data_IF_897161331349
#
_entry.id   IF_897161331349
#
_cell.length_a   1.000
_cell.length_b   1.000
_cell.length_c   1.000
_cell.angle_alpha   90.00
_cell.angle_beta   90.00
_cell.angle_gamma   90.00
#
_symmetry.space_group_name_H-M   'P 1'
#
loop_
_entity.id
_entity.type
_entity.pdbx_description
1 polymer ?
#
# COMPACT_ATOMS: atom_id res chain seq x y z
N UNK A 1 92.54 -11.95 62.21
CA UNK A 1 91.09 -12.37 61.96
C UNK A 1 90.62 -10.82 60.92
N UNK A 2 90.98 -11.29 59.83
CA UNK A 2 90.27 -10.42 58.71
C UNK A 2 89.18 -10.53 57.95
N UNK A 3 88.13 -9.67 58.37
CA UNK A 3 86.93 -9.72 57.63
C UNK A 3 86.61 -9.17 55.94
N UNK A 4 86.53 -10.20 54.91
CA UNK A 4 86.48 -10.43 53.84
C UNK A 4 84.99 -9.86 53.60
N UNK A 5 85.13 -8.37 52.66
CA UNK A 5 83.92 -7.53 52.56
C UNK A 5 82.95 -8.64 50.80
N UNK A 6 82.00 -8.77 51.14
CA UNK A 6 80.60 -9.28 50.57
C UNK A 6 80.42 -8.34 49.58
N UNK A 7 80.66 -8.42 48.69
CA UNK A 7 80.12 -7.55 47.03
C UNK A 7 78.72 -7.78 47.31
N UNK A 8 78.13 -6.76 47.21
CA UNK A 8 76.53 -6.49 46.72
C UNK A 8 76.02 -6.34 45.64
N UNK A 9 75.32 -7.46 45.43
CA UNK A 9 74.96 -7.09 43.55
C UNK A 9 74.10 -6.23 43.58
N UNK A 10 74.23 -5.63 43.00
CA UNK A 10 72.96 -4.42 42.63
C UNK A 10 72.01 -5.90 41.68
N UNK A 11 70.51 -5.25 41.97
CA UNK A 11 69.86 -6.10 41.01
C UNK A 11 69.40 -5.12 39.68
N UNK A 12 69.64 -6.02 38.35
CA UNK A 12 69.43 -5.82 37.05
C UNK A 12 67.83 -5.01 37.16
N UNK A 13 67.86 -3.84 36.14
CA UNK A 13 66.41 -2.99 35.83
C UNK A 13 66.19 -3.98 35.31
N UNK A 14 64.65 -3.83 35.01
CA UNK A 14 64.13 -4.81 33.90
C UNK A 14 63.85 -3.74 32.99
N UNK A 15 64.57 -4.37 31.99
CA UNK A 15 64.57 -3.75 30.59
C UNK A 15 63.04 -2.73 30.10
N UNK A 16 63.09 -1.81 29.69
CA UNK A 16 61.56 -1.52 29.38
C UNK A 16 61.49 -1.72 27.98
N UNK A 17 60.52 -2.31 27.86
CA UNK A 17 60.11 -2.73 26.32
C UNK A 17 59.99 -1.98 25.32
N UNK A 18 60.66 -2.08 24.57
CA UNK A 18 61.10 -0.96 23.40
C UNK A 18 59.46 -0.74 22.56
N UNK A 19 59.35 0.52 22.83
CA UNK A 19 57.99 0.54 22.07
C UNK A 19 58.18 0.93 20.68
N UNK A 20 57.37 -0.17 19.66
CA UNK A 20 57.28 -0.69 18.50
C UNK A 20 56.04 0.36 17.66
N UNK A 21 57.32 1.15 17.27
CA UNK A 21 56.86 2.46 16.44
C UNK A 21 55.66 1.68 15.00
N UNK A 22 54.41 1.97 14.64
CA UNK A 22 53.93 1.51 13.59
C UNK A 22 54.35 2.00 12.20
N UNK A 23 54.50 0.57 11.49
CA UNK A 23 54.83 0.83 10.27
C UNK A 23 53.84 1.87 9.41
N UNK A 24 54.71 2.75 8.22
CA UNK A 24 53.34 3.09 7.13
C UNK A 24 52.77 2.38 6.66
N UNK A 25 53.38 1.28 6.39
CA UNK A 25 52.69 0.33 5.48
C UNK A 25 51.48 -0.47 6.03
N UNK A 26 51.23 -0.68 7.65
CA UNK A 26 50.29 -0.75 8.51
C UNK A 26 49.51 0.18 8.68
N UNK A 27 49.91 0.81 8.51
CA UNK A 27 47.95 2.47 8.75
C UNK A 27 48.19 2.40 7.19
N UNK A 28 48.53 2.19 5.80
CA UNK A 28 47.55 2.31 4.39
C UNK A 28 47.32 0.63 4.41
N UNK A 29 47.29 -0.37 5.17
CA UNK A 29 47.04 -1.59 4.49
C UNK A 29 45.40 -1.69 6.14
N UNK A 30 45.55 -0.79 6.83
CA UNK A 30 44.82 -0.49 7.99
C UNK A 30 43.41 0.17 7.08
N UNK A 31 43.76 1.48 6.60
CA UNK A 31 42.88 2.00 6.35
C UNK A 31 42.38 1.74 4.68
N UNK A 32 42.98 0.97 4.29
CA UNK A 32 42.58 0.04 3.06
C UNK A 32 41.32 -0.36 3.16
N UNK A 33 41.22 -1.78 4.68
CA UNK A 33 40.40 -2.18 5.13
C UNK A 33 39.44 -2.02 5.61
N UNK A 34 39.54 -0.69 6.77
CA UNK A 34 38.36 0.16 6.98
C UNK A 34 37.49 0.71 5.63
N UNK A 35 38.18 1.25 4.35
CA UNK A 35 37.50 2.01 3.60
C UNK A 35 36.47 0.74 2.91
N UNK A 36 37.11 -0.35 2.89
CA UNK A 36 36.17 -1.63 2.35
C UNK A 36 35.09 -2.21 3.57
N UNK A 37 35.36 -2.25 4.50
CA UNK A 37 34.70 -2.59 5.46
C UNK A 37 33.35 -1.18 5.22
N UNK A 38 33.79 0.30 4.76
CA UNK A 38 33.11 1.08 5.31
C UNK A 38 32.06 1.06 3.50
N UNK A 39 32.32 0.49 2.84
CA UNK A 39 31.63 0.31 1.34
C UNK A 39 30.56 -1.19 1.55
N UNK A 40 30.65 -1.95 2.45
CA UNK A 40 30.13 -3.19 2.31
C UNK A 40 29.28 -2.58 3.32
N UNK A 41 29.30 -2.35 4.39
CA UNK A 41 28.48 -1.65 5.32
C UNK A 41 27.11 -0.39 4.43
N UNK A 42 27.69 0.26 3.53
CA UNK A 42 27.13 0.81 2.95
C UNK A 42 26.25 0.66 1.81
N UNK A 43 26.85 -0.62 1.34
CA UNK A 43 25.80 -1.83 0.74
C UNK A 43 24.89 -2.78 1.26
N UNK A 44 25.15 -3.48 2.12
CA UNK A 44 24.50 -3.44 3.21
C UNK A 44 22.69 -2.69 3.98
N UNK A 45 23.17 -1.93 4.22
CA UNK A 45 22.26 -0.86 3.94
C UNK A 45 21.01 -0.39 3.40
N UNK A 46 21.85 -0.30 2.26
CA UNK A 46 20.78 0.30 0.72
C UNK A 46 20.23 -1.26 0.36
N UNK A 47 20.57 -2.28 0.19
CA UNK A 47 19.63 -3.84 0.18
C UNK A 47 18.40 -3.59 1.28
N UNK A 48 19.01 -3.28 2.48
CA UNK A 48 17.97 -3.08 3.96
C UNK A 48 16.81 -2.50 3.29
N UNK A 49 17.09 -0.87 3.10
CA UNK A 49 16.30 -0.32 2.21
C UNK A 49 15.15 -0.83 1.22
N UNK A 50 15.54 -0.87 0.20
CA UNK A 50 14.92 -1.68 -0.78
C UNK A 50 13.80 -2.86 -0.36
N UNK A 51 14.28 -3.71 0.13
CA UNK A 51 13.99 -4.83 1.45
C UNK A 51 12.33 -4.26 1.55
N UNK A 52 12.52 -3.15 2.49
CA UNK A 52 11.46 -2.23 3.13
C UNK A 52 10.48 -1.26 2.59
N UNK A 53 11.17 -0.91 1.75
CA UNK A 53 10.26 -0.35 0.18
C UNK A 53 9.46 -1.26 -0.19
N UNK A 54 9.76 -2.68 -0.53
CA UNK A 54 8.39 -3.41 -1.54
C UNK A 54 8.10 -3.90 -0.43
N UNK A 55 7.95 -4.15 0.92
CA UNK A 55 6.95 -4.72 1.78
C UNK A 55 6.19 -3.75 2.36
N UNK A 56 6.27 -2.12 2.45
CA UNK A 56 5.55 -1.64 2.92
C UNK A 56 4.58 -1.38 1.84
N UNK A 57 4.76 -1.12 -0.08
CA UNK A 57 4.23 -1.43 -0.80
C UNK A 57 2.84 -2.69 -1.02
N UNK A 58 3.63 -3.67 -0.46
CA UNK A 58 2.29 -4.53 -0.72
C UNK A 58 1.56 -4.71 0.29
N UNK A 59 2.16 -4.34 1.49
CA UNK A 59 1.26 -4.38 3.05
C UNK A 59 0.18 -3.06 3.04
N UNK A 60 0.82 -1.45 1.72
CA UNK A 60 -0.30 -0.60 1.68
C UNK A 60 -1.65 -1.07 0.89
N UNK A 61 -0.48 -1.81 -0.40
CA UNK A 61 -2.27 -2.60 -1.13
C UNK A 61 -3.15 -3.62 -0.83
N UNK A 62 -2.59 -4.38 -0.15
CA UNK A 62 -3.50 -5.40 0.89
C UNK A 62 -4.91 -4.57 1.65
N UNK A 63 -4.01 -3.17 2.45
CA UNK A 63 -4.86 -2.91 3.26
C UNK A 63 -5.97 -1.48 2.40
N UNK A 64 -5.73 -1.26 1.33
CA UNK A 64 -6.19 -0.62 0.01
C UNK A 64 -7.68 -1.60 -0.27
N UNK A 65 -7.37 -2.69 -0.72
CA UNK A 65 -7.97 -3.63 -0.96
C UNK A 65 -8.93 -4.08 0.21
N UNK A 66 -8.51 -4.22 1.23
CA UNK A 66 -9.46 -4.67 2.63
C UNK A 66 -10.56 -3.90 3.02
N UNK A 67 -9.93 -2.52 2.42
CA UNK A 67 -10.92 -1.11 2.81
C UNK A 67 -11.58 -0.64 1.41
N UNK A 68 -11.23 -1.10 0.31
CA UNK A 68 -12.57 -1.08 -0.39
C UNK A 68 -13.47 -2.19 -0.88
N UNK A 69 -12.95 -3.61 -0.44
CA UNK A 69 -13.73 -4.82 -0.10
C UNK A 69 -14.94 -4.38 0.99
N UNK A 70 -14.93 -4.00 2.09
CA UNK A 70 -15.46 -3.44 3.23
C UNK A 70 -16.60 -2.36 3.05
N UNK A 71 -15.58 -1.42 1.79
CA UNK A 71 -16.77 -0.57 1.42
C UNK A 71 -17.44 -0.91 0.53
N UNK A 72 -17.25 -1.59 -0.59
CA UNK A 72 -18.03 -2.19 -1.76
C UNK A 72 -19.16 -2.81 -0.84
N UNK A 73 -18.77 -3.90 0.22
CA UNK A 73 -20.36 -4.71 0.65
C UNK A 73 -20.64 -3.75 1.19
N UNK A 74 -20.37 -3.16 2.11
CA UNK A 74 -21.25 -2.06 2.75
C UNK A 74 -22.42 -1.30 1.96
N UNK A 75 -21.75 -0.34 0.72
CA UNK A 75 -22.83 -0.11 -0.08
C UNK A 75 -23.56 -0.70 -1.16
N UNK A 76 -23.09 -1.79 -1.34
CA UNK A 76 -23.70 -3.28 -2.21
C UNK A 76 -25.08 -3.86 -0.92
N UNK A 77 -24.62 -3.40 0.04
CA UNK A 77 -25.75 -4.23 1.27
C UNK A 77 -27.31 -3.40 1.14
N UNK A 78 -26.54 -1.94 0.73
CA UNK A 78 -27.61 -0.51 0.87
C UNK A 78 -27.99 -0.67 -0.29
N UNK A 79 -27.95 -1.08 -1.24
CA UNK A 79 -28.68 -1.43 -3.09
C UNK A 79 -29.99 -1.52 -2.90
N UNK A 80 -30.50 -0.40 -3.42
CA UNK A 80 -32.24 -0.49 -3.70
C UNK A 80 -32.79 -1.43 -4.64
N UNK A 81 -33.21 -2.39 -4.28
CA UNK A 81 -33.98 -3.19 -5.39
C UNK A 81 -35.18 -2.47 -5.98
N UNK A 82 -35.20 -1.37 -5.72
CA UNK A 82 -36.80 -0.78 -6.07
C UNK A 82 -37.03 -0.66 -7.74
N UNK A 83 -37.94 -1.51 -7.77
CA UNK A 83 -39.10 -1.09 -8.91
C UNK A 83 -39.59 0.58 -9.00
N UNK A 84 -38.87 1.83 -9.74
CA UNK A 84 -39.64 2.37 -9.89
C UNK A 84 -41.04 2.32 -10.25
N UNK A 85 -41.94 2.54 -9.25
CA UNK A 85 -43.51 2.62 -9.41
C UNK A 85 -43.82 3.66 -10.50
N UNK A 86 -43.13 4.58 -10.62
CA UNK A 86 -43.57 5.94 -12.06
C UNK A 86 -43.84 4.87 -13.27
N UNK A 87 -42.85 4.28 -13.52
CA UNK A 87 -43.26 3.23 -15.05
C UNK A 87 -44.23 2.31 -15.02
N UNK A 88 -45.08 1.92 -13.64
CA UNK A 88 -46.47 1.48 -14.17
C UNK A 88 -47.11 2.27 -14.40
N UNK A 89 -47.41 3.78 -14.28
CA UNK A 89 -48.44 4.52 -14.32
C UNK A 89 -48.32 5.10 -16.06
N UNK A 90 -47.65 4.63 -16.79
CA UNK A 90 -47.44 5.08 -17.74
C UNK A 90 -47.29 4.29 -19.24
N UNK A 91 -47.20 2.98 -18.82
CA UNK A 91 -47.00 2.20 -19.61
C UNK A 91 -45.49 1.03 -20.15
N UNK A 92 -44.58 1.80 -19.82
CA UNK A 92 -42.99 1.98 -19.88
C UNK A 92 -42.50 0.72 -19.50
N UNK A 93 -41.19 -0.26 -19.65
CA UNK A 93 -40.55 -1.01 -19.51
C UNK A 93 -39.91 -0.86 -17.93
N UNK A 94 -40.26 -1.49 -16.99
CA UNK A 94 -40.10 -1.35 -15.47
C UNK A 94 -38.30 -0.90 -15.48
N UNK A 95 -38.12 0.26 -15.17
CA UNK A 95 -36.74 0.67 -15.07
C UNK A 95 -35.99 0.10 -13.74
N UNK A 96 -35.21 -1.19 -14.31
CA UNK A 96 -34.58 -2.14 -12.90
C UNK A 96 -33.61 -1.01 -12.52
N UNK A 97 -33.52 -0.12 -11.50
CA UNK A 97 -32.01 0.23 -10.96
C UNK A 97 -30.69 -0.39 -10.75
N UNK A 98 -31.11 -1.46 -11.18
CA UNK A 98 -29.59 -2.46 -11.17
C UNK A 98 -29.01 -3.06 -12.77
N UNK A 99 -28.31 -2.46 -12.90
CA UNK A 99 -27.52 -3.24 -14.41
C UNK A 99 -26.76 -3.99 -14.00
N UNK A 100 -26.29 -5.13 -13.99
CA UNK A 100 -25.07 -6.06 -13.76
C UNK A 100 -24.41 -5.96 -15.43
N UNK A 101 -23.07 -5.84 -15.36
CA UNK A 101 -22.87 -6.14 -16.44
C UNK A 101 -21.42 -7.40 -16.42
N UNK A 102 -20.61 -7.75 -16.98
CA UNK A 102 -19.56 -8.70 -16.91
C UNK A 102 -18.54 -8.33 -16.01
N UNK A 103 -17.92 -6.88 -16.55
CA UNK A 103 -17.06 -5.73 -16.44
C UNK A 103 -17.74 -4.09 -15.59
N UNK A 104 -18.74 -4.58 -15.67
CA UNK A 104 -19.57 -3.23 -15.06
C UNK A 104 -20.84 -3.56 -14.22
N UNK A 105 -21.33 -2.47 -13.13
CA UNK A 105 -22.20 -2.70 -11.80
C UNK A 105 -22.64 -1.32 -11.85
N UNK A 106 -24.51 -1.02 -12.43
CA UNK A 106 -24.84 0.00 -12.08
C UNK A 106 -26.12 -0.16 -10.98
N UNK A 107 -26.08 0.89 -9.90
CA UNK A 107 -27.39 0.79 -9.21
C UNK A 107 -27.56 2.12 -8.74
N UNK A 108 -28.69 2.33 -7.78
CA UNK A 108 -29.40 2.78 -6.45
C UNK A 108 -28.61 2.61 -5.51
N UNK A 109 -28.20 3.43 -4.50
CA UNK A 109 -27.46 3.03 -3.15
C UNK A 109 -27.44 4.05 -2.62
N UNK A 110 -27.38 3.80 -1.04
CA UNK A 110 -27.12 4.63 0.15
C UNK A 110 -25.85 5.23 -0.10
N UNK A 111 -25.39 6.50 -0.15
CA UNK A 111 -23.72 6.71 0.42
C UNK A 111 -23.67 6.66 1.62
N UNK A 112 -22.77 6.13 1.96
CA UNK A 112 -22.54 6.01 3.63
C UNK A 112 -22.25 7.86 4.19
N UNK A 113 -23.07 8.44 5.20
CA UNK A 113 -22.47 9.61 5.93
C UNK A 113 -21.34 9.89 5.68
N UNK A 114 -20.92 9.10 6.44
CA UNK A 114 -18.99 8.90 7.11
C UNK A 114 -18.19 9.65 5.57
N UNK A 115 -18.58 9.29 4.28
CA UNK A 115 -17.65 9.39 3.12
C UNK A 115 -18.28 10.85 3.19
N UNK A 116 -19.09 11.92 3.15
CA UNK A 116 -19.44 13.44 3.45
C UNK A 116 -20.47 13.44 2.39
N UNK A 117 -21.21 12.92 1.72
CA UNK A 117 -22.32 12.50 1.26
C UNK A 117 -23.66 12.36 1.64
N UNK A 118 -23.91 11.30 2.13
CA UNK A 118 -24.97 10.71 2.84
C UNK A 118 -26.02 11.11 1.70
N UNK A 119 -27.24 10.19 1.73
CA UNK A 119 -28.04 10.23 1.08
C UNK A 119 -28.06 9.12 0.00
N UNK A 120 -29.15 9.10 -1.24
CA UNK A 120 -29.01 7.82 -2.54
C UNK A 120 -28.36 8.84 -3.63
N UNK A 121 -27.35 8.14 -4.59
CA UNK A 121 -26.82 8.04 -5.51
C UNK A 121 -27.00 6.98 -6.49
N UNK A 122 -26.70 7.68 -7.44
CA UNK A 122 -26.39 6.45 -8.68
C UNK A 122 -25.01 6.06 -8.41
N UNK A 123 -25.03 5.07 -8.91
CA UNK A 123 -23.67 4.32 -8.50
C UNK A 123 -23.09 3.50 -9.64
N UNK A 124 -21.89 3.39 -10.07
CA UNK A 124 -21.23 2.50 -11.14
C UNK A 124 -19.97 2.42 -10.56
N UNK A 125 -19.86 1.09 -10.73
CA UNK A 125 -18.40 0.52 -10.51
C UNK A 125 -18.03 -0.14 -11.95
N UNK A 126 -16.83 0.19 -12.11
CA UNK A 126 -15.78 -0.43 -13.46
C UNK A 126 -14.55 0.10 -13.47
N UNK A 127 -14.02 -0.67 -14.58
CA UNK A 127 -12.13 -0.23 -14.26
C UNK A 127 -12.38 0.56 -14.98
N UNK A 128 -11.76 1.78 -15.20
CA UNK A 128 -11.32 2.97 -16.12
C UNK A 128 -9.78 2.89 -16.12
N UNK A 129 -8.97 3.12 -16.85
CA UNK A 129 -7.64 3.40 -17.50
C UNK A 129 -7.46 4.89 -17.61
N UNK A 130 -5.98 5.06 -16.81
CA UNK A 130 -5.54 6.72 -16.57
C UNK A 130 -3.84 6.56 -17.18
N UNK A 131 -3.19 7.36 -16.98
CA UNK A 131 -1.59 7.52 -17.18
C UNK A 131 -0.91 6.76 -16.70
N UNK A 132 -1.04 6.24 -15.14
CA UNK A 132 -0.74 5.04 -14.19
C UNK A 132 -0.85 4.02 -14.30
N UNK A 133 -2.23 3.28 -15.06
CA UNK A 133 -2.63 2.12 -14.98
C UNK A 133 -4.24 2.13 -15.34
N UNK A 134 -4.58 0.61 -15.03
CA UNK A 134 -5.68 0.36 -14.95
C UNK A 134 -6.57 0.28 -13.70
N UNK A 135 -7.82 1.44 -12.76
CA UNK A 135 -7.84 1.62 -11.50
C UNK A 135 -9.36 0.73 -11.33
N UNK A 136 -10.44 0.08 -10.41
CA UNK A 136 -11.41 -0.14 -9.91
C UNK A 136 -11.91 1.49 -9.44
N UNK A 137 -13.18 1.35 -10.29
CA UNK A 137 -13.77 2.97 -9.55
C UNK A 137 -14.90 2.86 -9.79
N UNK A 138 -15.50 3.51 -8.77
CA UNK A 138 -16.92 3.92 -8.40
C UNK A 138 -16.83 5.35 -8.73
N UNK A 139 -17.81 5.43 -9.81
CA UNK A 139 -18.54 7.06 -10.01
C UNK A 139 -19.71 6.74 -9.18
N UNK A 140 -20.15 7.95 -8.95
CA UNK A 140 -21.48 8.46 -8.24
C UNK A 140 -22.01 9.90 -8.22
N UNK A 141 -23.23 9.93 -8.39
CA UNK A 141 -23.78 11.08 -8.44
C UNK A 141 -25.36 11.22 -7.09
N UNK A 142 -25.53 12.30 -7.19
CA UNK A 142 -27.09 12.66 -6.44
C UNK A 142 -28.22 11.84 -7.02
N UNK A 143 -28.67 11.41 -6.55
CA UNK A 143 -30.00 10.62 -7.17
C UNK A 143 -30.90 11.92 -6.50
N UNK A 144 -31.82 12.05 -8.31
CA UNK A 144 -32.51 13.16 -8.53
C UNK A 144 -33.90 13.09 -8.57
N UNK A 145 -34.59 11.36 -8.43
CA UNK A 145 -35.76 10.50 -8.85
C UNK A 145 -35.96 10.21 -10.67
N UNK A 146 -34.68 10.50 -11.10
CA UNK A 146 -35.12 10.43 -12.97
C UNK A 146 -34.84 9.18 -13.02
N UNK A 147 -35.87 8.42 -13.89
CA UNK A 147 -35.76 7.06 -14.22
C UNK A 147 -34.50 6.35 -15.22
N UNK A 148 -33.65 7.47 -15.19
CA UNK A 148 -32.15 7.41 -16.12
C UNK A 148 -31.19 7.21 -14.90
N UNK A 149 -29.64 6.88 -15.41
CA UNK A 149 -28.82 7.16 -14.60
C UNK A 149 -27.67 8.14 -14.78
N UNK A 150 -27.02 8.73 -13.67
CA UNK A 150 -26.66 9.80 -14.09
C UNK A 150 -25.93 10.06 -15.49
N UNK A 151 -25.41 11.22 -15.96
CA UNK A 151 -24.11 11.16 -17.16
C UNK A 151 -22.91 11.04 -16.37
N UNK A 152 -22.22 9.99 -16.44
CA UNK A 152 -20.61 9.46 -15.82
C UNK A 152 -19.20 10.02 -15.97
N UNK A 153 -19.78 11.14 -17.12
CA UNK A 153 -18.84 11.80 -17.77
C UNK A 153 -18.50 12.70 -16.47
N UNK A 154 -19.68 13.26 -15.78
CA UNK A 154 -19.64 14.43 -15.08
C UNK A 154 -19.97 13.65 -13.64
N UNK A 155 -20.28 12.83 -13.53
CA UNK A 155 -20.58 12.20 -12.09
C UNK A 155 -18.42 12.32 -11.19
N UNK A 156 -18.77 12.52 -9.85
CA UNK A 156 -17.73 12.39 -9.17
C UNK A 156 -17.23 10.55 -9.51
N UNK A 157 -16.01 10.56 -9.40
CA UNK A 157 -15.24 9.71 -9.22
C UNK A 157 -14.42 9.00 -8.26
N UNK A 158 -14.18 8.06 -7.46
CA UNK A 158 -13.12 7.61 -6.48
C UNK A 158 -12.33 6.28 -7.09
N UNK A 159 -11.33 6.50 -6.81
CA UNK A 159 -10.24 5.07 -7.19
C UNK A 159 -10.32 3.93 -6.18
N UNK A 160 -10.98 3.40 -6.02
CA UNK A 160 -11.06 2.14 -5.36
C UNK A 160 -10.09 1.26 -4.50
N UNK A 161 -9.37 0.71 -5.90
CA UNK A 161 -8.31 -0.13 -5.73
C UNK A 161 -7.49 0.39 -7.38
N UNK A 162 -5.88 0.62 -7.05
CA UNK A 162 -5.18 1.05 -8.32
C UNK A 162 -4.68 -0.57 -8.92
N UNK A 163 -4.14 -0.33 -9.51
CA UNK A 163 -3.54 -1.64 -10.77
C UNK A 163 -4.16 -2.65 -11.06
N UNK A 164 -6.01 -2.76 -10.79
CA UNK A 164 -6.08 -3.69 -11.48
C UNK A 164 -6.13 -4.53 -12.60
N UNK A 165 -5.54 -5.55 -12.63
CA UNK A 165 -5.89 -6.64 -14.57
C UNK A 165 -7.21 -7.05 -14.67
N UNK A 166 -8.10 -7.14 -14.08
CA UNK A 166 -9.27 -7.21 -14.59
C UNK A 166 -10.88 -7.65 -13.34
N UNK A 167 -11.65 -7.01 -14.28
CA UNK A 167 -12.97 -7.58 -13.41
C UNK A 167 -14.13 -8.20 -13.45
N UNK A 168 -14.50 -9.33 -12.89
CA UNK A 168 -15.53 -10.51 -13.30
C UNK A 168 -16.81 -10.86 -12.30
N UNK A 169 -17.92 -9.63 -12.50
CA UNK A 169 -18.86 -9.68 -11.68
C UNK A 169 -19.76 -10.85 -12.07
N UNK A 170 -20.32 -11.74 -11.26
CA UNK A 170 -21.09 -12.89 -11.01
C UNK A 170 -21.96 -12.71 -10.39
N UNK A 171 -23.47 -12.93 -10.99
CA UNK A 171 -24.60 -12.49 -10.56
C UNK A 171 -25.43 -13.64 -10.50
N UNK A 172 -26.38 -14.22 -9.20
CA UNK A 172 -26.88 -14.93 -8.97
C UNK A 172 -28.72 -14.46 -8.86
N UNK A 173 -29.33 -15.72 -9.89
CA UNK A 173 -30.50 -15.21 -9.93
C UNK A 173 -31.84 -16.01 -8.71
N UNK A 174 -32.68 -15.43 -7.93
CA UNK A 174 -32.90 -16.17 -7.46
C UNK A 174 -33.39 -17.30 -7.61
N UNK A 175 -33.32 -18.30 -7.14
CA UNK A 175 -34.24 -19.85 -7.45
C UNK A 175 -35.75 -19.05 -7.07
N UNK A 176 -36.71 -19.01 -8.02
CA UNK A 176 -38.22 -19.05 -8.36
C UNK A 176 -38.79 -20.60 -7.43
#
# INVERSE_FOLDING_TARGET
MSAWPIPHMRPARPGRPAARGFTLIEVLIALTLLSLLMLALTGAMRAMGQTSEGVERRIEAEDDYRIAQAFLRDILAQASARVSDQAAAGGGARAVFFAGQPDALTWIGIMPARHGLGGRHYMRLALEPDASGTHLVLRYAPWNGAPAFADWATAEARILVRDVQGLHLRYQHPLS
#
